data_IF_080634826433
#
_entry.id   IF_080634826433
#
_cell.length_a   1.000
_cell.length_b   1.000
_cell.length_c   1.000
_cell.angle_alpha   90.00
_cell.angle_beta   90.00
_cell.angle_gamma   90.00
#
_symmetry.space_group_name_H-M   'P 1'
#
loop_
_entity.id
_entity.type
_entity.pdbx_description
1 polymer ?
#
# COMPACT_ATOMS: atom_id res chain seq x y z
N UNK A 1 2.26 -24.77 -39.37
CA UNK A 1 2.46 -24.19 -37.80
C UNK A 1 3.30 -24.75 -36.99
N UNK A 2 4.29 -24.31 -36.44
CA UNK A 2 5.66 -24.69 -35.57
C UNK A 2 4.72 -24.54 -34.36
N UNK A 3 5.32 -25.59 -33.48
CA UNK A 3 4.98 -25.65 -32.12
C UNK A 3 5.31 -24.63 -31.35
N UNK A 4 6.07 -23.90 -31.35
CA UNK A 4 6.46 -22.28 -31.16
C UNK A 4 5.05 -21.80 -31.12
N UNK A 5 4.78 -21.59 -32.34
CA UNK A 5 3.33 -20.99 -33.07
C UNK A 5 1.91 -20.93 -32.13
N UNK A 6 1.97 -22.73 -31.80
CA UNK A 6 0.85 -23.04 -31.00
C UNK A 6 0.82 -22.76 -29.63
N UNK A 7 2.21 -22.61 -28.66
CA UNK A 7 2.35 -22.24 -27.95
C UNK A 7 1.85 -21.00 -27.40
N UNK A 8 2.21 -20.04 -28.26
CA UNK A 8 2.12 -18.47 -27.97
C UNK A 8 0.79 -18.15 -28.73
N UNK A 9 0.29 -18.85 -29.18
CA UNK A 9 -1.23 -18.73 -29.23
C UNK A 9 -2.43 -19.32 -28.08
N UNK A 10 -2.08 -21.02 -27.30
CA UNK A 10 -2.21 -21.05 -26.35
C UNK A 10 -2.37 -20.19 -25.24
N UNK A 11 -0.90 -19.63 -24.84
CA UNK A 11 -0.63 -18.42 -24.21
C UNK A 11 -1.89 -16.99 -23.89
N UNK A 12 -1.51 -16.68 -24.99
CA UNK A 12 -2.49 -15.50 -25.23
C UNK A 12 -4.02 -15.67 -25.37
N UNK A 13 -4.74 -17.34 -25.70
CA UNK A 13 -5.89 -17.08 -25.50
C UNK A 13 -6.18 -17.34 -23.91
N UNK A 14 -5.15 -18.64 -22.72
CA UNK A 14 -5.26 -18.38 -21.46
C UNK A 14 -5.33 -17.26 -20.84
N UNK A 15 -4.60 -16.25 -21.48
CA UNK A 15 -4.27 -14.84 -20.95
C UNK A 15 -5.12 -13.99 -21.23
N UNK A 16 -6.72 -14.37 -22.31
CA UNK A 16 -7.64 -13.63 -22.10
C UNK A 16 -9.27 -14.17 -21.58
N UNK A 17 -8.65 -15.26 -21.44
CA UNK A 17 -9.34 -15.83 -20.70
C UNK A 17 -9.97 -15.87 -19.49
N UNK A 18 -8.76 -15.57 -18.52
CA UNK A 18 -8.21 -15.85 -17.14
C UNK A 18 -8.28 -14.32 -16.53
N UNK A 19 -8.32 -13.23 -17.46
CA UNK A 19 -7.84 -11.82 -17.03
C UNK A 19 -9.35 -10.86 -17.01
N UNK A 20 -10.56 -11.38 -17.02
CA UNK A 20 -11.72 -9.88 -16.91
C UNK A 20 -12.09 -10.31 -15.68
N UNK A 21 -11.19 -9.73 -14.69
CA UNK A 21 -11.46 -9.84 -13.37
C UNK A 21 -12.70 -8.88 -12.91
N UNK A 22 -13.25 -7.61 -13.84
CA UNK A 22 -14.35 -7.01 -13.48
C UNK A 22 -14.81 -6.93 -14.95
N UNK A 23 -16.12 -7.13 -15.53
CA UNK A 23 -16.76 -6.54 -16.81
C UNK A 23 -16.56 -5.35 -17.35
N UNK A 24 -16.36 -3.75 -16.53
CA UNK A 24 -15.81 -2.70 -16.51
C UNK A 24 -14.23 -2.07 -16.64
N UNK A 25 -13.38 -3.14 -16.06
CA UNK A 25 -12.01 -2.36 -15.53
C UNK A 25 -11.24 -3.54 -15.98
N UNK A 26 -10.23 -3.37 -17.11
CA UNK A 26 -8.58 -4.29 -17.28
C UNK A 26 -7.87 -3.98 -15.94
N UNK A 27 -8.03 -2.69 -15.39
CA UNK A 27 -6.69 -3.14 -14.45
C UNK A 27 -7.29 -2.10 -12.95
N UNK A 28 -6.76 -2.21 -11.72
CA UNK A 28 -6.82 -1.80 -11.04
C UNK A 28 -7.17 -0.08 -10.74
N UNK A 29 -8.34 0.72 -10.35
CA UNK A 29 -8.79 2.29 -10.84
C UNK A 29 -7.55 2.73 -10.31
N UNK A 30 -7.31 2.63 -8.89
CA UNK A 30 -6.56 2.91 -7.61
C UNK A 30 -4.94 2.63 -8.37
N UNK A 31 -4.12 1.63 -8.14
CA UNK A 31 -2.64 1.01 -8.45
C UNK A 31 -2.03 0.63 -9.72
N UNK A 32 -3.40 0.58 -10.79
CA UNK A 32 -3.21 0.27 -12.02
C UNK A 32 -2.96 -1.18 -12.02
N UNK A 33 -2.60 -2.02 -11.12
CA UNK A 33 -2.26 -3.24 -11.44
C UNK A 33 -3.22 -4.55 -12.31
N UNK A 34 -2.79 -5.31 -12.53
CA UNK A 34 -3.76 -6.13 -13.53
C UNK A 34 -3.16 -8.01 -12.57
N UNK A 35 -2.43 -7.89 -12.32
CA UNK A 35 -1.66 -8.81 -10.94
C UNK A 35 -3.17 -9.84 -10.27
N UNK A 36 -3.72 -8.33 -9.78
CA UNK A 36 -4.39 -8.85 -8.53
C UNK A 36 -6.05 -9.19 -8.89
N UNK A 37 -6.73 -9.62 -8.61
CA UNK A 37 -8.10 -9.96 -8.48
C UNK A 37 -8.96 -8.58 -8.00
N UNK A 38 -9.88 -7.82 -9.09
CA UNK A 38 -10.77 -7.11 -8.41
C UNK A 38 -12.11 -7.53 -7.77
N UNK A 39 -12.23 -6.64 -6.58
CA UNK A 39 -13.14 -7.12 -5.66
C UNK A 39 -14.43 -5.79 -6.20
N UNK A 40 -14.16 -5.13 -6.13
CA UNK A 40 -15.86 -4.27 -6.57
C UNK A 40 -15.28 -2.71 -6.55
N UNK A 41 -16.10 -1.76 -7.21
CA UNK A 41 -15.56 -0.36 -8.18
C UNK A 41 -14.32 -0.19 -9.13
N UNK A 42 -13.79 -1.35 -9.59
CA UNK A 42 -12.68 -1.03 -10.16
C UNK A 42 -11.75 -1.26 -9.19
N UNK A 43 -11.40 -1.90 -7.67
CA UNK A 43 -10.19 -1.68 -6.79
C UNK A 43 -10.10 -3.27 -7.08
N UNK A 44 -8.63 -3.39 -7.13
CA UNK A 44 -7.98 -4.67 -6.72
C UNK A 44 -8.00 -5.25 -5.10
N UNK A 45 -7.91 -6.84 -4.74
CA UNK A 45 -8.33 -7.21 -3.54
C UNK A 45 -7.16 -6.48 -2.45
N UNK A 46 -6.20 -5.61 -2.81
CA UNK A 46 -5.13 -5.15 -1.83
C UNK A 46 -5.83 -3.49 -1.47
N UNK A 47 -6.46 -3.26 -2.88
CA UNK A 47 -6.79 -1.21 -2.82
C UNK A 47 -8.24 -1.66 -2.04
N UNK A 48 -9.19 -2.61 -2.90
CA UNK A 48 -10.36 -2.20 -1.97
C UNK A 48 -10.71 -2.47 -0.46
N UNK A 49 -10.17 -2.69 0.23
CA UNK A 49 -10.20 -3.27 1.83
C UNK A 49 -10.00 -1.54 2.34
N UNK A 50 -8.79 -1.35 1.86
CA UNK A 50 -8.40 0.31 2.30
C UNK A 50 -9.24 1.64 1.75
N UNK A 51 -9.62 1.78 0.56
CA UNK A 51 -10.61 2.30 0.09
C UNK A 51 -11.73 2.63 0.65
N UNK A 52 -12.26 0.92 0.99
CA UNK A 52 -13.97 1.07 1.84
C UNK A 52 -13.50 1.63 3.38
N UNK A 53 -12.25 1.43 3.90
CA UNK A 53 -11.79 1.94 5.56
C UNK A 53 -11.70 3.24 5.11
N UNK A 54 -11.02 3.87 4.27
CA UNK A 54 -10.95 5.39 3.77
C UNK A 54 -12.68 6.19 3.68
N UNK A 55 -13.28 5.52 3.26
CA UNK A 55 -14.67 6.01 3.14
C UNK A 55 -15.37 6.10 4.35
N UNK A 56 -15.11 5.10 5.20
CA UNK A 56 -15.75 4.77 6.37
C UNK A 56 -15.54 5.85 7.09
N UNK A 57 -13.71 5.97 7.22
CA UNK A 57 -13.07 7.25 8.50
C UNK A 57 -13.48 8.51 7.88
N UNK A 58 -13.41 8.87 6.47
CA UNK A 58 -13.77 10.22 6.25
C UNK A 58 -15.02 10.82 6.65
N UNK A 59 -16.13 9.69 6.89
CA UNK A 59 -17.35 9.88 7.27
C UNK A 59 -17.97 9.60 9.01
N UNK A 60 -16.83 9.42 9.81
CA UNK A 60 -16.79 9.80 11.11
C UNK A 60 -17.14 11.03 11.71
N UNK A 61 -18.05 11.04 11.99
CA UNK A 61 -18.50 12.38 12.83
C UNK A 61 -18.35 12.09 14.44
N UNK A 62 -17.16 13.29 14.81
CA UNK A 62 -16.56 13.43 16.28
C UNK A 62 -17.57 13.91 17.11
N UNK A 63 -18.36 14.55 16.55
CA UNK A 63 -20.03 14.21 17.55
C UNK A 63 -20.92 13.14 18.14
N UNK A 64 -20.88 11.99 16.99
CA UNK A 64 -21.88 11.35 16.81
C UNK A 64 -20.90 9.64 17.22
N UNK A 65 -20.77 9.21 18.16
CA UNK A 65 -20.34 7.79 18.75
C UNK A 65 -20.63 7.50 18.24
N UNK A 66 -21.94 6.74 17.34
CA UNK A 66 -22.14 6.08 16.55
C UNK A 66 -21.25 5.78 15.49
N UNK A 67 -21.13 6.65 14.78
CA UNK A 67 -20.26 6.52 13.49
C UNK A 67 -19.17 6.05 13.65
N UNK A 68 -18.67 6.07 14.93
CA UNK A 68 -17.55 4.81 15.37
C UNK A 68 -17.22 3.71 15.39
N UNK A 69 -18.27 3.15 15.68
CA UNK A 69 -18.26 1.94 16.11
C UNK A 69 -17.92 1.05 14.95
N UNK A 70 -17.70 1.18 13.93
CA UNK A 70 -16.97 0.28 12.53
C UNK A 70 -15.39 0.09 13.02
N UNK A 71 -14.97 0.16 14.02
CA UNK A 71 -13.65 -0.07 14.00
C UNK A 71 -13.95 -0.75 15.63
N UNK A 72 -13.43 -2.05 15.38
CA UNK A 72 -13.31 -3.07 16.33
C UNK A 72 -13.73 -2.73 17.74
N UNK A 73 -14.51 -3.29 19.11
CA UNK A 73 -15.04 -3.10 19.81
C UNK A 73 -14.14 -1.91 21.15
N UNK A 74 -14.47 -0.48 20.75
CA UNK A 74 -13.46 0.06 21.76
C UNK A 74 -14.43 0.35 22.51
N UNK A 75 -14.04 0.22 23.93
CA UNK A 75 -14.59 0.80 25.31
C UNK A 75 -15.34 2.36 25.15
N UNK A 76 -16.55 2.24 25.35
CA UNK A 76 -17.26 3.59 25.07
C UNK A 76 -16.64 4.86 26.10
N UNK A 77 -16.47 4.22 26.95
CA UNK A 77 -15.32 5.26 28.29
C UNK A 77 -13.89 6.22 27.29
N UNK A 78 -13.47 4.78 26.78
CA UNK A 78 -12.24 5.41 26.41
C UNK A 78 -12.19 6.30 24.89
N UNK A 79 -13.80 6.06 24.42
CA UNK A 79 -14.01 7.24 23.04
C UNK A 79 -13.93 8.34 23.78
N UNK A 80 -15.07 8.25 24.83
CA UNK A 80 -15.57 9.63 25.87
C UNK A 80 -14.60 10.54 25.89
N UNK A 81 -13.46 10.26 26.49
CA UNK A 81 -11.93 10.54 26.81
C UNK A 81 -11.40 11.24 25.76
N UNK A 82 -11.38 10.56 24.53
CA UNK A 82 -10.46 10.77 23.29
C UNK A 82 -11.75 12.00 22.89
N UNK A 83 -12.67 11.89 22.88
CA UNK A 83 -13.51 12.81 22.43
C UNK A 83 -13.46 14.24 23.83
N UNK A 84 -13.14 13.96 24.62
CA UNK A 84 -12.94 15.11 25.51
C UNK A 84 -11.70 16.03 25.27
N UNK A 85 -10.86 15.00 25.05
CA UNK A 85 -9.38 15.45 24.69
C UNK A 85 -9.22 16.26 23.59
N UNK A 86 -9.88 16.29 22.83
CA UNK A 86 -9.74 16.17 20.74
C UNK A 86 -8.74 15.32 20.20
N UNK A 87 -8.41 14.30 21.34
CA UNK A 87 -7.64 13.53 20.16
C UNK A 87 -8.11 12.27 19.37
N UNK A 88 -9.39 12.43 19.22
CA UNK A 88 -10.34 11.78 18.28
C UNK A 88 -9.65 12.38 16.53
N UNK A 89 -9.92 13.67 16.98
CA UNK A 89 -9.99 14.21 15.44
C UNK A 89 -8.14 13.73 14.90
N UNK A 90 -7.02 14.00 15.31
CA UNK A 90 -5.85 14.32 14.98
C UNK A 90 -5.52 11.86 15.41
N UNK A 91 -6.37 11.72 16.02
CA UNK A 91 -6.42 10.01 15.75
C UNK A 91 -7.56 9.63 14.37
N UNK A 92 -8.19 10.23 13.85
CA UNK A 92 -8.91 10.23 12.52
C UNK A 92 -7.52 10.61 11.47
N UNK A 93 -6.84 11.59 11.28
CA UNK A 93 -6.28 12.62 10.53
C UNK A 93 -5.38 11.50 10.64
N UNK A 94 -4.34 10.96 11.54
CA UNK A 94 -3.35 9.99 11.61
C UNK A 94 -3.67 8.96 10.53
N UNK A 95 -4.98 8.34 10.88
CA UNK A 95 -5.55 7.14 10.54
C UNK A 95 -5.81 7.29 8.52
N UNK A 96 -6.19 8.35 8.38
CA UNK A 96 -6.11 8.46 6.97
C UNK A 96 -5.15 8.91 6.37
N UNK A 97 -3.91 9.40 7.15
CA UNK A 97 -2.74 9.61 6.74
C UNK A 97 -1.86 8.43 6.09
N UNK A 98 -2.40 7.27 6.94
CA UNK A 98 -1.63 5.88 7.32
C UNK A 98 -2.27 5.15 5.80
N UNK A 99 -3.67 5.53 5.73
CA UNK A 99 -4.25 4.68 4.64
C UNK A 99 -3.69 5.55 3.24
N UNK A 100 -3.46 6.55 3.26
CA UNK A 100 -3.25 7.31 1.87
C UNK A 100 -2.07 6.59 2.07
N UNK A 101 -1.26 6.57 3.01
CA UNK A 101 0.17 6.12 2.56
C UNK A 101 0.90 4.95 1.84
N UNK A 102 -0.51 3.61 2.71
CA UNK A 102 -0.27 2.79 2.39
C UNK A 102 -0.71 2.45 0.70
N UNK A 103 -1.48 3.21 0.32
CA UNK A 103 -2.48 3.46 -1.00
C UNK A 103 -1.33 3.48 -1.92
N UNK A 104 -0.53 4.52 -1.48
CA UNK A 104 0.24 5.80 -2.53
C UNK A 104 1.39 4.39 -2.25
N UNK A 105 1.91 3.58 -2.03
CA UNK A 105 2.91 2.77 -1.99
C UNK A 105 2.45 1.19 -2.87
N UNK A 106 1.45 1.30 -2.98
CA UNK A 106 0.39 0.44 -4.07
C UNK A 106 0.55 0.95 -5.02
N UNK A 107 0.35 2.20 -5.63
CA UNK A 107 0.54 2.98 -6.19
C UNK A 107 2.16 2.97 -7.30
N UNK A 108 3.25 2.85 -6.29
CA UNK A 108 4.70 3.29 -6.82
C UNK A 108 4.88 1.41 -6.48
N UNK A 109 4.42 0.47 -6.32
CA UNK A 109 4.38 -0.58 -6.54
C UNK A 109 4.50 -1.14 -7.78
N UNK A 110 3.28 -0.69 -8.41
CA UNK A 110 2.37 -1.29 -9.32
C UNK A 110 2.79 -0.29 -10.46
N UNK A 111 3.67 0.87 -10.78
CA UNK A 111 4.17 1.69 -11.27
C UNK A 111 5.13 1.61 -12.51
N UNK A 112 5.00 1.71 -13.71
CA UNK A 112 6.18 1.08 -14.84
C UNK A 112 7.53 1.86 -14.48
N UNK A 113 7.59 3.18 -13.93
CA UNK A 113 8.43 4.35 -13.75
C UNK A 113 10.15 3.49 -13.46
N UNK A 114 11.06 3.94 -14.20
CA UNK A 114 12.52 3.93 -14.34
C UNK A 114 12.48 4.05 -12.72
N UNK A 115 13.68 2.99 -12.17
CA UNK A 115 14.14 2.63 -10.74
C UNK A 115 15.51 3.40 -10.73
N UNK A 116 15.86 4.53 -9.99
CA UNK A 116 17.21 4.71 -9.69
C UNK A 116 17.59 4.10 -8.58
N UNK A 117 18.54 4.40 -8.12
CA UNK A 117 19.32 3.77 -7.04
C UNK A 117 19.06 4.62 -5.38
N UNK A 118 18.62 6.27 -6.06
CA UNK A 118 18.42 6.95 -4.98
C UNK A 118 17.10 6.86 -4.24
N UNK A 119 15.71 5.79 -5.30
CA UNK A 119 14.63 5.22 -4.84
C UNK A 119 14.94 4.47 -4.02
N UNK A 120 15.55 3.42 -4.46
CA UNK A 120 16.04 1.71 -3.39
C UNK A 120 17.04 2.48 -2.27
N UNK A 121 17.74 3.77 -2.15
CA UNK A 121 18.15 4.29 -0.85
C UNK A 121 17.07 4.98 -0.03
N UNK A 122 15.97 5.82 -0.46
CA UNK A 122 15.35 5.83 0.43
C UNK A 122 14.34 5.14 0.79
N UNK A 123 14.05 3.64 0.56
CA UNK A 123 13.01 3.01 0.70
C UNK A 123 13.91 2.31 1.80
N UNK A 124 15.33 1.98 1.43
CA UNK A 124 15.95 1.85 2.74
C UNK A 124 15.79 2.16 4.22
N UNK A 125 16.08 3.65 4.06
CA UNK A 125 16.42 4.38 4.76
C UNK A 125 14.51 4.45 5.36
N UNK A 126 13.94 4.55 4.88
CA UNK A 126 12.58 4.49 5.05
C UNK A 126 12.22 3.31 6.32
N UNK A 127 12.86 1.88 5.66
CA UNK A 127 12.45 0.98 6.93
C UNK A 127 13.39 1.12 7.72
N UNK A 128 14.86 1.57 7.81
CA UNK A 128 15.72 1.87 8.97
C UNK A 128 15.04 2.71 10.03
N UNK A 129 14.67 3.70 9.65
CA UNK A 129 13.52 4.51 10.59
C UNK A 129 12.40 3.92 11.47
N UNK A 130 11.61 2.66 10.24
CA UNK A 130 11.03 2.04 10.98
C UNK A 130 10.97 1.12 12.04
N UNK A 131 12.30 0.59 11.45
CA UNK A 131 13.06 -0.85 12.42
C UNK A 131 13.72 -0.15 13.80
N UNK A 132 13.53 1.37 14.19
CA UNK A 132 14.45 1.62 15.61
C UNK A 132 15.68 0.89 15.71
N UNK A 133 16.16 0.27 14.57
CA UNK A 133 17.24 -0.38 14.92
C UNK A 133 18.81 0.54 14.61
N UNK A 134 18.84 1.93 14.80
CA UNK A 134 19.40 2.64 14.27
C UNK A 134 19.75 3.85 14.74
N UNK A 135 21.34 4.52 15.15
CA UNK A 135 21.53 5.76 15.91
C UNK A 135 21.28 6.41 14.27
N UNK A 136 21.31 7.78 14.72
CA UNK A 136 21.25 8.96 13.82
C UNK A 136 21.50 9.18 12.69
N UNK A 137 22.74 8.06 12.42
CA UNK A 137 23.46 8.35 11.23
C UNK A 137 22.45 7.52 9.84
N UNK A 138 22.19 7.63 8.92
CA UNK A 138 22.10 7.28 7.88
C UNK A 138 23.01 5.85 6.72
N UNK A 139 22.50 4.79 7.68
CA UNK A 139 23.73 3.83 7.26
C UNK A 139 23.72 3.32 5.66
N UNK A 140 22.64 3.85 4.84
CA UNK A 140 22.65 3.17 3.99
C UNK A 140 23.12 4.62 2.84
N UNK A 141 23.71 5.74 3.03
CA UNK A 141 23.89 6.73 2.53
C UNK A 141 25.21 6.14 1.55
N UNK A 142 24.56 6.72 0.09
CA UNK A 142 25.91 6.24 -0.68
C UNK A 142 25.42 4.82 -1.62
N UNK A 143 24.34 4.13 -1.39
CA UNK A 143 23.93 2.73 -1.72
C UNK A 143 23.56 2.92 -3.21
N UNK A 144 22.77 4.33 -3.30
CA UNK A 144 22.42 4.57 -4.64
C UNK A 144 23.68 4.37 -6.18
N UNK A 145 24.26 4.68 -5.61
CA UNK A 145 25.72 4.72 -6.67
C UNK A 145 26.03 3.50 -7.18
N UNK A 146 25.90 2.24 -5.88
CA UNK A 146 25.95 1.27 -6.08
C UNK A 146 25.45 0.22 -6.88
N UNK A 147 23.79 0.69 -6.72
CA UNK A 147 22.39 0.25 -7.27
C UNK A 147 22.77 0.44 -8.99
N UNK A 148 23.23 2.01 -9.19
CA UNK A 148 22.94 2.05 -10.34
C UNK A 148 24.32 1.75 -11.51
N UNK A 149 25.74 1.22 -10.74
CA UNK A 149 26.28 0.92 -11.36
C UNK A 149 26.13 -0.76 -11.37
N UNK A 150 25.92 -1.92 -10.14
CA UNK A 150 26.03 -3.02 -10.35
C UNK A 150 24.60 -3.64 -10.92
N UNK A 151 23.35 -2.92 -10.83
CA UNK A 151 22.27 -3.46 -11.53
C UNK A 151 21.14 -3.14 -12.98
N UNK A 152 20.72 -3.73 -13.52
CA UNK A 152 20.13 -3.04 -14.44
C UNK A 152 18.96 -2.45 -13.93
N UNK A 153 17.91 -1.80 -14.87
CA UNK A 153 16.66 -1.28 -14.72
C UNK A 153 16.04 -2.47 -13.93
N UNK A 154 15.63 -3.52 -14.72
CA UNK A 154 14.67 -4.59 -14.67
C UNK A 154 14.58 -5.27 -13.08
N UNK A 155 16.75 -5.42 -13.03
CA UNK A 155 17.02 -5.78 -11.33
C UNK A 155 16.40 -5.05 -10.34
N UNK A 156 16.54 -3.82 -10.60
CA UNK A 156 16.01 -2.83 -9.65
C UNK A 156 14.86 -2.48 -9.51
N UNK A 157 14.35 -2.63 -10.08
CA UNK A 157 12.69 -2.73 -10.02
C UNK A 157 12.13 -3.84 -9.17
N UNK A 158 12.75 -5.31 -9.57
CA UNK A 158 12.24 -6.16 -8.39
C UNK A 158 12.65 -6.01 -7.23
N UNK A 159 14.25 -5.16 -7.08
CA UNK A 159 14.81 -4.61 -5.37
C UNK A 159 13.74 -3.81 -4.50
N UNK A 160 13.35 -2.77 -5.71
CA UNK A 160 12.22 -1.86 -5.08
C UNK A 160 10.85 -2.33 -5.30
N UNK A 161 10.36 -3.34 -5.82
CA UNK A 161 9.26 -3.94 -5.25
C UNK A 161 9.22 -4.93 -3.96
N UNK A 162 10.61 -5.46 -3.77
CA UNK A 162 10.71 -6.18 -2.57
C UNK A 162 10.63 -5.52 -1.25
N UNK A 163 11.24 -4.36 -1.24
CA UNK A 163 11.33 -3.31 -0.32
C UNK A 163 9.94 -2.65 -0.24
N UNK A 164 9.24 -2.11 -0.88
CA UNK A 164 7.84 -1.95 -0.69
C UNK A 164 7.11 -2.84 -0.46
N UNK A 165 7.49 -4.09 -0.59
CA UNK A 165 6.57 -5.04 -0.24
C UNK A 165 7.24 -5.12 1.76
N UNK A 166 7.88 -4.87 2.12
CA UNK A 166 8.21 -4.32 3.50
C UNK A 166 7.33 -3.52 3.79
N UNK A 167 6.83 -2.25 3.68
CA UNK A 167 6.42 -1.14 3.67
C UNK A 167 5.16 -1.25 3.98
N UNK A 168 4.47 -2.08 2.99
CA UNK A 168 3.45 -2.30 2.64
C UNK A 168 3.03 -3.90 3.74
N UNK A 169 3.50 -4.56 3.97
CA UNK A 169 3.25 -5.61 4.74
C UNK A 169 3.37 -5.62 5.84
N UNK A 170 3.98 -4.22 6.42
CA UNK A 170 3.96 -3.87 8.08
C UNK A 170 2.43 -4.07 7.95
N UNK A 171 2.07 -4.54 9.07
CA UNK A 171 1.01 -4.38 9.60
C UNK A 171 1.17 -2.89 10.79
N UNK A 172 0.46 -2.20 9.87
CA UNK A 172 -0.04 -0.93 10.86
C UNK A 172 -1.29 -1.93 11.76
N UNK A 173 -0.77 -1.77 12.92
CA UNK A 173 -1.43 -2.52 13.77
C UNK A 173 -1.91 -1.11 13.77
N UNK A 174 -3.33 -1.00 13.34
CA UNK A 174 -4.51 0.36 13.72
C UNK A 174 -4.83 0.19 15.30
N UNK A 175 -3.55 -0.28 16.03
CA UNK A 175 -3.73 0.12 17.73
C UNK A 175 -3.75 2.00 17.56
N UNK A 176 -5.24 2.60 16.74
CA UNK A 176 -5.54 4.05 17.02
C UNK A 176 -5.36 4.60 18.55
N UNK A 177 -5.58 3.45 19.26
CA UNK A 177 -5.32 3.58 20.93
C UNK A 177 -3.99 3.47 21.72
N UNK A 178 -3.11 2.87 20.90
CA UNK A 178 -1.76 2.51 21.53
C UNK A 178 -0.41 4.18 21.34
N UNK A 179 -0.95 5.19 20.26
CA UNK A 179 -0.21 6.13 20.26
C UNK A 179 -0.87 7.19 21.01
N UNK A 180 -2.39 6.93 21.13
CA UNK A 180 -3.60 7.80 21.89
C UNK A 180 -3.37 8.16 23.63
#
# INVERSE_FOLDING_TARGET
MSLLAKRQSYYQKCKREIMNWSRYYDKCTHCGTEEWKHIGKGFCKKCYPLMKKLEIIEKWDTSNISSLKVVKPINIKAITLLIKSNKIENAKESLLKQIRSQLHLYKIYNSDDTVDGIKIENLFYSISRITNNLSTSNVFREAANRYNYNFNNDQRRIICKDLLMILINRRFYLNIWQDV
#
